data_IF_830635600933
#
_entry.id   IF_830635600933
#
_cell.length_a   1.000
_cell.length_b   1.000
_cell.length_c   1.000
_cell.angle_alpha   90.00
_cell.angle_beta   90.00
_cell.angle_gamma   90.00
#
_symmetry.space_group_name_H-M   'P 1'
#
loop_
_entity.id
_entity.type
_entity.pdbx_description
1 polymer ?
#
# COMPACT_ATOMS: atom_id res chain seq x y z
N UNK A 1 2.51 -8.53 17.73
CA UNK A 1 2.45 -7.53 16.66
C UNK A 1 2.41 -8.20 15.52
N UNK A 2 3.88 -8.06 15.04
CA UNK A 2 4.53 -8.92 13.55
C UNK A 2 3.59 -10.24 13.07
N UNK A 3 3.84 -11.11 13.95
CA UNK A 3 3.27 -12.35 14.24
C UNK A 3 1.63 -12.83 13.00
N UNK A 4 1.13 -11.75 13.79
CA UNK A 4 -0.13 -11.71 13.27
C UNK A 4 -0.30 -10.88 11.45
N UNK A 5 0.70 -10.29 11.40
CA UNK A 5 0.11 -9.43 10.46
C UNK A 5 1.06 -10.16 8.94
N UNK A 6 1.71 -11.22 9.55
CA UNK A 6 2.12 -11.95 8.17
C UNK A 6 1.17 -13.24 8.04
N UNK A 7 0.65 -13.56 9.07
CA UNK A 7 -0.97 -14.55 8.69
C UNK A 7 -1.90 -13.48 7.73
N UNK A 8 -2.03 -12.34 7.61
CA UNK A 8 -2.84 -11.63 7.01
C UNK A 8 -1.89 -11.64 5.66
N UNK A 9 -0.86 -11.54 5.74
CA UNK A 9 0.09 -10.92 4.38
C UNK A 9 0.15 -12.42 3.34
N UNK A 10 -0.09 -13.84 4.25
CA UNK A 10 -0.20 -14.87 3.94
C UNK A 10 -1.70 -14.80 3.13
N UNK A 11 -2.54 -14.45 3.95
CA UNK A 11 -3.94 -14.66 3.60
C UNK A 11 -4.55 -14.32 2.30
N UNK A 12 -3.94 -12.31 2.07
CA UNK A 12 -4.11 -11.59 1.13
C UNK A 12 -3.38 -12.21 -0.15
N UNK A 13 -1.69 -13.12 0.22
CA UNK A 13 -1.44 -13.27 -1.49
C UNK A 13 -1.93 -14.62 -1.81
N UNK A 14 -2.50 -15.66 -1.10
CA UNK A 14 -3.54 -16.62 -1.20
C UNK A 14 -4.69 -16.51 -1.95
N UNK A 15 -5.60 -14.84 -2.37
CA UNK A 15 -6.36 -14.53 -2.38
C UNK A 15 -6.21 -13.96 -4.22
N UNK A 16 -4.50 -13.53 -3.98
CA UNK A 16 -4.29 -12.89 -5.36
C UNK A 16 -3.93 -14.05 -6.06
N UNK A 17 -3.24 -15.21 -5.51
CA UNK A 17 -2.91 -16.56 -6.36
C UNK A 17 -4.31 -16.57 -7.03
N UNK A 18 -5.84 -16.79 -6.13
CA UNK A 18 -7.24 -17.64 -6.39
C UNK A 18 -7.51 -16.74 -7.17
N UNK A 19 -7.61 -15.29 -7.35
CA UNK A 19 -7.52 -14.64 -8.30
C UNK A 19 -6.98 -14.33 -9.83
N UNK A 20 -5.76 -15.46 -10.12
CA UNK A 20 -4.76 -15.19 -10.93
C UNK A 20 -4.44 -13.69 -11.50
N UNK A 21 -4.01 -13.05 -10.08
CA UNK A 21 -3.73 -11.73 -10.56
C UNK A 21 -2.02 -12.18 -10.13
N UNK A 22 -0.95 -11.31 -10.98
CA UNK A 22 0.28 -11.33 -10.52
C UNK A 22 1.25 -9.99 -9.90
N UNK A 23 1.61 -9.91 -8.69
CA UNK A 23 1.99 -9.09 -7.90
C UNK A 23 3.31 -9.46 -7.37
N UNK A 24 3.88 -8.38 -6.84
CA UNK A 24 4.98 -7.77 -6.34
C UNK A 24 4.80 -7.44 -4.80
N UNK A 25 5.46 -8.25 -4.16
CA UNK A 25 5.48 -8.00 -2.41
C UNK A 25 6.63 -6.71 -2.19
N UNK A 26 6.10 -5.55 -2.03
CA UNK A 26 7.22 -4.46 -1.46
C UNK A 26 7.63 -3.70 -3.06
N UNK A 27 6.68 -4.64 -4.35
CA UNK A 27 7.12 -3.42 -5.44
C UNK A 27 8.03 -2.71 -6.19
N UNK A 28 8.97 -3.96 -6.17
CA UNK A 28 10.45 -3.82 -6.57
C UNK A 28 10.70 -4.35 -7.62
N UNK A 29 9.88 -5.40 -8.80
CA UNK A 29 9.84 -6.10 -9.50
C UNK A 29 9.69 -5.32 -11.13
N UNK A 30 8.96 -3.90 -10.77
CA UNK A 30 8.82 -3.09 -11.89
C UNK A 30 9.42 -2.01 -11.37
N UNK A 31 10.30 -1.49 -12.79
CA UNK A 31 11.70 -0.30 -12.67
C UNK A 31 10.89 1.05 -12.21
N UNK A 32 10.17 1.21 -12.77
CA UNK A 32 9.20 2.91 -12.79
C UNK A 32 8.71 2.52 -11.18
N UNK A 33 8.11 1.62 -10.39
CA UNK A 33 7.53 1.54 -9.19
C UNK A 33 8.21 1.98 -8.20
N UNK A 34 9.44 1.07 -8.39
CA UNK A 34 10.62 1.06 -7.67
C UNK A 34 11.39 2.02 -7.14
N UNK A 35 11.76 2.51 -8.41
CA UNK A 35 12.44 4.68 -8.66
C UNK A 35 11.08 5.11 -8.05
N UNK A 36 10.09 4.83 -8.06
CA UNK A 36 8.95 5.98 -7.08
C UNK A 36 9.10 5.85 -5.87
N UNK A 37 9.38 4.38 -5.19
CA UNK A 37 9.14 4.05 -3.88
C UNK A 37 10.63 4.32 -3.44
N UNK A 38 11.22 4.81 -3.65
CA UNK A 38 13.09 4.99 -2.89
C UNK A 38 12.80 6.26 -2.04
N UNK A 39 11.41 7.39 -2.49
CA UNK A 39 11.22 8.50 -1.49
C UNK A 39 9.68 8.55 -0.84
N UNK A 40 9.10 7.48 -0.97
CA UNK A 40 7.94 6.67 -0.32
C UNK A 40 8.03 6.48 0.96
N UNK A 41 8.62 6.86 1.80
CA UNK A 41 8.39 6.41 3.03
C UNK A 41 7.66 7.28 4.01
N UNK A 42 6.42 6.11 4.31
CA UNK A 42 4.97 7.21 5.35
C UNK A 42 5.41 7.69 6.24
N UNK A 43 6.65 7.86 7.52
CA UNK A 43 7.50 8.64 8.08
C UNK A 43 7.87 10.04 7.55
N UNK A 44 7.53 10.28 6.26
CA UNK A 44 7.87 11.49 5.48
C UNK A 44 9.69 11.91 6.01
N UNK A 45 9.89 10.64 5.50
CA UNK A 45 11.22 11.04 5.49
C UNK A 45 12.62 11.06 4.18
N UNK A 46 11.89 10.94 3.60
CA UNK A 46 12.40 10.92 2.10
C UNK A 46 13.25 9.55 1.79
N UNK A 47 12.85 8.78 2.37
CA UNK A 47 13.32 7.48 2.27
C UNK A 47 12.41 6.28 1.59
N UNK A 48 13.17 5.10 1.46
CA UNK A 48 12.21 4.37 0.64
C UNK A 48 10.63 4.08 1.43
N UNK A 49 9.72 3.40 0.65
CA UNK A 49 8.40 2.87 1.03
C UNK A 49 8.24 2.04 0.81
N UNK A 50 7.79 0.73 1.44
CA UNK A 50 7.48 -0.41 1.25
C UNK A 50 6.22 -0.72 1.18
N UNK A 51 5.54 -0.46 0.47
CA UNK A 51 4.09 -1.13 0.58
C UNK A 51 3.78 -2.60 0.57
N UNK A 52 2.91 -3.32 0.90
CA UNK A 52 2.73 -4.88 1.57
C UNK A 52 2.25 -5.40 0.25
N UNK A 53 1.57 -5.29 -0.99
CA UNK A 53 1.74 -5.65 -2.46
C UNK A 53 1.14 -4.65 -3.67
N UNK A 54 1.99 -4.71 -4.22
CA UNK A 54 1.25 -4.12 -5.31
C UNK A 54 1.48 -4.93 -6.99
N UNK A 55 0.04 -5.08 -7.37
CA UNK A 55 -0.37 -5.51 -8.57
C UNK A 55 -0.29 -4.39 -9.73
N UNK A 56 -0.24 -4.89 -10.85
CA UNK A 56 -0.69 -4.53 -12.18
C UNK A 56 -1.96 -4.80 -13.05
N UNK A 57 -2.98 -4.79 -13.00
CA UNK A 57 -3.99 -5.60 -13.84
C UNK A 57 -4.32 -4.42 -14.87
N UNK A 58 -3.79 -4.73 -15.95
CA UNK A 58 -4.04 -4.30 -17.43
C UNK A 58 -3.37 -2.33 -17.04
N UNK A 59 -3.67 -1.75 -17.21
CA UNK A 59 -3.76 -0.08 -17.01
C UNK A 59 -3.82 0.38 -15.53
N UNK A 60 -4.17 -0.53 -14.67
CA UNK A 60 -4.73 -0.29 -13.07
C UNK A 60 -3.64 -0.54 -12.80
N UNK A 61 -2.78 0.20 -11.51
CA UNK A 61 -2.16 -0.01 -10.57
C UNK A 61 -3.02 -0.44 -8.94
N UNK A 62 -2.75 -1.84 -8.50
CA UNK A 62 -3.74 -2.35 -7.14
C UNK A 62 -2.08 -1.58 -5.91
N UNK A 63 -2.78 -0.98 -5.24
CA UNK A 63 -1.87 -1.07 -3.75
C UNK A 63 -2.29 -1.57 -2.62
N UNK A 64 -2.36 -2.59 -2.15
CA UNK A 64 -2.58 -3.07 -1.03
C UNK A 64 -1.88 -2.78 0.38
N UNK A 65 -2.82 -2.41 0.72
CA UNK A 65 -2.37 -2.72 2.80
C UNK A 65 -2.70 -3.33 3.27
N UNK A 66 -2.44 -3.79 4.10
CA UNK A 66 -3.33 -4.99 5.43
C UNK A 66 -2.73 -4.26 6.95
N UNK A 67 -3.72 -4.96 7.98
CA UNK A 67 -3.44 -4.68 9.52
C UNK A 67 -3.89 -6.16 9.45
N UNK A 68 -3.09 -6.67 10.70
CA UNK A 68 -3.58 -7.80 11.13
C UNK A 68 -4.81 -7.62 12.59
N UNK A 69 -5.32 -6.61 12.59
CA UNK A 69 -6.84 -6.35 13.42
C UNK A 69 -7.88 -5.17 12.76
N UNK A 70 -8.69 -5.42 12.31
CA UNK A 70 -10.02 -4.75 11.60
C UNK A 70 -9.93 -3.32 12.29
N UNK A 71 -10.00 -3.12 13.87
CA UNK A 71 -9.92 -2.08 14.23
C UNK A 71 -8.72 -0.84 13.81
N UNK A 72 -7.92 -1.38 12.83
CA UNK A 72 -6.94 -0.66 12.38
C UNK A 72 -6.94 -0.45 10.61
N UNK A 73 -8.90 -0.78 10.46
CA UNK A 73 -8.74 -0.88 9.03
C UNK A 73 -8.75 0.49 8.82
N UNK A 74 -9.26 1.81 8.92
CA UNK A 74 -9.04 3.05 8.54
C UNK A 74 -9.57 4.05 9.76
N UNK A 75 -8.20 5.41 9.71
CA UNK A 75 -8.57 6.09 10.52
C UNK A 75 -9.32 7.55 9.63
N UNK A 76 -9.98 8.36 10.18
CA UNK A 76 -11.04 9.68 9.43
C UNK A 76 -10.26 10.44 10.61
N UNK A 77 -10.33 11.74 10.22
CA UNK A 77 -10.26 13.33 11.18
C UNK A 77 -11.22 13.93 11.68
N UNK A 78 -11.46 14.67 12.15
CA UNK A 78 -13.10 15.68 12.43
C UNK A 78 -13.94 15.80 11.64
N UNK A 79 -13.20 16.07 10.30
CA UNK A 79 -13.96 16.39 9.09
C UNK A 79 -14.51 14.89 8.18
N UNK A 80 -14.25 14.21 9.13
CA UNK A 80 -14.46 12.47 8.59
C UNK A 80 -13.97 12.01 7.29
N UNK A 81 -12.74 12.72 6.76
CA UNK A 81 -11.79 12.57 5.64
C UNK A 81 -10.60 11.44 6.34
N UNK A 82 -10.02 10.84 5.44
CA UNK A 82 -9.24 9.84 5.71
C UNK A 82 -7.59 9.98 6.27
N UNK A 83 -7.52 10.33 7.12
CA UNK A 83 -6.09 11.60 8.27
C UNK A 83 -4.93 10.65 7.37
N UNK A 84 -4.21 11.30 7.26
CA UNK A 84 -3.07 11.37 6.62
C UNK A 84 -1.43 11.91 7.09
N UNK A 85 -1.33 11.73 8.95
CA UNK A 85 -0.58 12.02 9.70
C UNK A 85 0.32 10.69 8.95
N UNK A 86 1.58 10.83 9.40
CA UNK A 86 2.62 9.97 9.57
C UNK A 86 1.88 8.92 10.20
N UNK A 87 1.36 9.12 12.10
CA UNK A 87 1.36 7.73 12.67
C UNK A 87 -0.41 7.45 11.97
N UNK A 88 -1.05 7.59 11.57
CA UNK A 88 -2.33 7.31 10.87
C UNK A 88 -1.67 6.17 9.69
N UNK A 89 -1.09 6.91 8.66
CA UNK A 89 -0.76 6.33 7.76
C UNK A 89 0.15 4.90 7.39
N UNK A 90 0.67 4.80 8.80
CA UNK A 90 1.86 3.83 9.72
C UNK A 90 1.05 2.42 10.02
N UNK A 91 -0.05 2.94 10.62
CA UNK A 91 -1.07 2.27 12.31
C UNK A 91 -2.34 1.71 11.13
N UNK A 92 -3.20 2.23 10.30
CA UNK A 92 -4.15 2.21 9.51
C UNK A 92 -3.78 1.61 8.25
N UNK A 93 -4.33 0.19 7.31
CA UNK A 93 -4.42 -0.33 6.14
C UNK A 93 -5.56 1.08 5.10
N UNK A 94 -6.19 1.39 5.32
CA UNK A 94 -6.82 2.46 4.14
C UNK A 94 -5.61 3.45 4.13
N UNK A 95 -5.40 3.96 5.22
CA UNK A 95 -4.67 5.22 5.49
C UNK A 95 -3.30 5.38 4.49
N UNK A 96 -2.40 4.34 4.56
CA UNK A 96 -1.08 3.12 4.13
C UNK A 96 -1.16 3.67 2.49
N UNK A 97 -2.52 2.38 2.20
CA UNK A 97 -3.17 2.37 0.56
C UNK A 97 -3.08 3.61 0.13
N UNK A 98 -3.74 4.49 0.47
CA UNK A 98 -4.01 6.04 0.19
C UNK A 98 -2.62 6.52 0.36
N UNK A 99 -2.21 7.24 0.80
CA UNK A 99 -0.84 7.40 1.15
C UNK A 99 0.55 6.80 -0.28
N UNK A 100 0.41 5.48 -0.33
CA UNK A 100 0.79 4.80 -1.90
C UNK A 100 0.41 5.34 -2.87
N UNK A 101 -0.99 5.07 -3.09
CA UNK A 101 -1.47 5.34 -4.66
C UNK A 101 -1.57 6.87 -4.79
N UNK A 102 -1.44 7.79 -3.75
CA UNK A 102 -0.89 9.36 -4.53
C UNK A 102 -0.05 9.47 -4.77
N UNK A 103 1.35 8.67 -3.99
CA UNK A 103 2.79 8.86 -4.37
C UNK A 103 2.86 8.52 -5.77
N UNK A 104 2.66 6.88 -5.94
CA UNK A 104 2.69 6.06 -7.17
C UNK A 104 2.27 7.03 -8.26
N UNK A 105 0.68 7.40 -8.27
CA UNK A 105 0.01 8.21 -9.13
C UNK A 105 0.65 9.45 -9.57
N UNK A 106 1.81 9.99 -8.51
CA UNK A 106 2.04 10.83 -8.88
C UNK A 106 3.78 11.20 -9.42
N UNK A 107 4.23 9.97 -9.27
CA UNK A 107 5.94 9.44 -10.03
C UNK A 107 6.04 8.45 -10.58
N UNK A 108 4.76 8.14 -11.07
CA UNK A 108 4.36 6.84 -12.26
C UNK A 108 3.49 7.48 -13.19
N UNK A 109 3.84 6.82 -14.28
CA UNK A 109 3.23 6.78 -15.29
C UNK A 109 1.22 5.93 -15.36
N UNK A 110 1.29 5.59 -14.26
CA UNK A 110 -0.21 4.59 -13.66
C UNK A 110 -0.61 5.94 -13.49
N UNK A 111 -1.76 6.34 -13.74
CA UNK A 111 -2.60 7.14 -13.40
C UNK A 111 -4.33 6.80 -13.11
N UNK A 112 -4.52 5.30 -13.59
CA UNK A 112 -5.39 4.10 -12.42
C UNK A 112 -4.93 3.59 -11.24
N UNK A 113 -5.07 3.85 -9.88
CA UNK A 113 -4.70 3.68 -8.58
C UNK A 113 -5.90 3.06 -8.18
N UNK A 114 -5.96 1.87 -7.71
CA UNK A 114 -6.87 0.89 -7.07
C UNK A 114 -6.45 1.17 -5.20
#
# INVERSE_FOLDING_TARGET
MAKKEILTDFWVRDLLIEADIEFDAQGRDIKEINEALKTASKAKTGNVGYPEFVCVVKDFLLVIENKADISQHIKRNENELIAKEPDYTKQYAVNGALFYGKHLAKNTSYKKVL
#
